data_IF_369112633202
#
_entry.id   IF_369112633202
#
_cell.length_a   1.000
_cell.length_b   1.000
_cell.length_c   1.000
_cell.angle_alpha   90.00
_cell.angle_beta   90.00
_cell.angle_gamma   90.00
#
_symmetry.space_group_name_H-M   'P 1'
#
loop_
_entity.id
_entity.type
_entity.pdbx_description
1 polymer ?
#
# COMPACT_ATOMS: atom_id res chain seq x y z
N UNK A 1 17.28 12.81 6.38
CA UNK A 1 17.73 13.29 5.47
C UNK A 1 19.59 12.90 5.67
N UNK A 2 20.34 12.69 4.81
CA UNK A 2 21.90 12.57 4.50
C UNK A 2 21.66 14.08 3.79
N UNK A 3 22.40 14.60 4.08
CA UNK A 3 22.65 16.02 3.05
C UNK A 3 23.81 15.47 1.79
N UNK A 4 22.76 15.47 0.55
CA UNK A 4 23.30 15.55 -0.63
C UNK A 4 23.42 14.60 -1.21
N UNK A 5 22.25 13.39 -0.83
CA UNK A 5 21.27 12.53 -0.94
C UNK A 5 19.79 13.46 -1.83
N UNK A 6 19.73 12.95 -3.31
CA UNK A 6 18.68 13.82 -4.34
C UNK A 6 17.21 13.00 -3.71
N UNK A 7 15.79 13.58 -3.87
CA UNK A 7 14.74 12.97 -3.76
C UNK A 7 14.79 11.42 -5.35
N UNK A 8 13.89 10.71 -4.57
CA UNK A 8 14.27 9.59 -5.75
C UNK A 8 12.95 9.74 -6.81
N UNK A 9 12.80 10.10 -8.01
CA UNK A 9 11.99 10.19 -8.53
C UNK A 9 10.56 9.65 -8.29
N UNK A 10 9.63 11.26 -8.41
CA UNK A 10 8.29 10.80 -7.32
C UNK A 10 7.55 10.13 -8.63
N UNK A 11 7.63 9.45 -9.81
CA UNK A 11 6.90 8.68 -10.37
C UNK A 11 7.63 7.05 -10.15
N UNK A 12 7.75 6.11 -9.18
CA UNK A 12 8.30 4.99 -8.66
C UNK A 12 9.60 5.34 -8.36
N UNK A 13 10.51 6.15 -8.40
CA UNK A 13 12.00 5.67 -8.23
C UNK A 13 12.93 6.37 -9.60
N UNK A 14 13.94 5.43 -9.46
CA UNK A 14 14.48 5.05 -10.73
C UNK A 14 15.72 3.99 -10.51
N UNK A 15 16.10 2.94 -11.55
CA UNK A 15 17.17 1.79 -11.58
C UNK A 15 18.15 1.86 -10.21
N UNK A 16 18.78 3.21 -9.93
CA UNK A 16 19.81 3.09 -8.77
C UNK A 16 18.75 3.62 -7.39
N UNK A 17 17.44 4.14 -7.32
CA UNK A 17 16.86 4.77 -6.83
C UNK A 17 15.34 3.82 -5.98
N UNK A 18 15.24 2.82 -5.68
CA UNK A 18 14.53 1.59 -5.28
C UNK A 18 13.53 2.57 -3.78
N UNK A 19 12.46 2.02 -4.10
CA UNK A 19 11.41 3.02 -2.92
C UNK A 19 10.48 1.76 -3.01
N UNK A 20 9.86 2.22 -1.84
CA UNK A 20 9.01 0.87 -0.90
C UNK A 20 7.50 1.37 -0.65
N UNK A 21 6.55 1.14 -1.59
CA UNK A 21 5.19 1.49 -1.65
C UNK A 21 4.45 0.35 -0.52
N UNK A 22 3.35 1.07 -0.09
CA UNK A 22 2.44 0.65 0.15
C UNK A 22 1.01 0.46 -0.31
N UNK A 23 0.25 -0.45 -0.97
CA UNK A 23 -1.15 -0.30 -1.55
C UNK A 23 -2.23 -0.64 -1.15
N UNK A 24 -2.91 0.04 -0.70
CA UNK A 24 -4.51 -0.86 -0.07
C UNK A 24 -5.24 -0.44 -1.57
N UNK A 25 -6.43 -1.12 -1.68
CA UNK A 25 -7.06 -1.57 -2.74
C UNK A 25 -8.48 -2.08 -2.03
N UNK A 26 -9.55 -0.94 -2.23
CA UNK A 26 -11.23 -1.43 -2.04
C UNK A 26 -11.68 -2.37 -2.46
N UNK A 27 -11.24 -2.96 -3.47
CA UNK A 27 -11.84 -4.43 -3.51
C UNK A 27 -11.59 -6.03 -2.83
N UNK A 28 -10.23 -5.46 -2.27
CA UNK A 28 -9.14 -6.16 -1.25
C UNK A 28 -10.12 -6.46 0.27
N UNK A 29 -10.55 -5.29 0.76
CA UNK A 29 -11.33 -5.32 2.00
C UNK A 29 -12.09 -6.34 1.83
N UNK A 30 -12.08 -7.45 3.14
CA UNK A 30 -13.12 -8.79 3.43
C UNK A 30 -14.68 -8.00 2.94
N UNK A 31 -15.14 -9.12 2.90
CA UNK A 31 -16.86 -8.32 3.14
C UNK A 31 -17.01 -8.81 4.52
N UNK A 32 -18.06 -8.11 5.12
CA UNK A 32 -18.53 -8.36 6.27
C UNK A 32 -19.28 -9.31 6.52
N UNK A 33 -19.53 -10.11 5.86
CA UNK A 33 -20.38 -11.10 5.28
C UNK A 33 -20.01 -12.69 6.03
N UNK A 34 -19.02 -12.41 7.06
CA UNK A 34 -18.94 -13.45 8.04
C UNK A 34 -18.55 -13.49 9.36
N UNK A 35 -20.08 -12.76 9.96
CA UNK A 35 -20.34 -12.98 11.37
C UNK A 35 -21.79 -12.61 11.16
N UNK A 36 -22.92 -13.86 11.71
CA UNK A 36 -24.00 -14.62 11.73
C UNK A 36 -24.19 -15.71 11.55
N UNK A 37 -24.98 -16.73 12.29
CA UNK A 37 -24.97 -18.19 12.14
C UNK A 37 -26.05 -18.95 11.33
N UNK A 38 -25.04 -19.96 10.61
CA UNK A 38 -26.15 -20.80 10.20
C UNK A 38 -25.15 -21.88 9.36
N UNK A 39 -25.42 -23.35 10.00
CA UNK A 39 -24.63 -24.82 9.85
C UNK A 39 -25.22 -24.78 8.16
N UNK A 40 -25.05 -24.04 7.06
CA UNK A 40 -25.23 -25.30 5.86
C UNK A 40 -24.39 -25.03 4.80
N UNK A 41 -24.39 -26.86 4.42
CA UNK A 41 -23.48 -26.90 3.31
C UNK A 41 -23.72 -25.84 2.11
N UNK A 42 -22.98 -25.04 1.66
CA UNK A 42 -23.03 -24.60 0.56
C UNK A 42 -21.55 -23.98 0.20
N UNK A 43 -21.10 -25.49 -0.88
CA UNK A 43 -19.67 -25.07 -1.49
C UNK A 43 -20.10 -24.58 -2.94
N UNK A 44 -19.15 -23.98 -3.62
CA UNK A 44 -18.60 -23.60 -4.89
C UNK A 44 -19.16 -22.22 -4.98
N UNK A 45 -17.94 -21.36 -5.04
CA UNK A 45 -17.44 -19.83 -5.26
C UNK A 45 -17.60 -19.16 -4.81
N UNK A 46 -16.62 -19.48 -3.73
CA UNK A 46 -16.04 -18.24 -2.63
C UNK A 46 -14.19 -18.30 -3.14
N UNK A 47 -14.11 -19.11 -4.19
CA UNK A 47 -12.58 -19.37 -4.46
C UNK A 47 -11.84 -18.08 -5.07
N UNK A 48 -12.08 -16.98 -4.89
CA UNK A 48 -11.41 -15.81 -5.22
C UNK A 48 -10.08 -15.17 -3.61
N UNK A 49 -9.19 -15.93 -4.04
CA UNK A 49 -7.96 -15.84 -3.19
C UNK A 49 -7.63 -14.80 -1.95
N UNK A 50 -7.88 -16.19 -1.12
CA UNK A 50 -8.19 -15.22 0.05
C UNK A 50 -7.07 -15.38 0.85
N UNK A 51 -5.52 -15.36 0.22
CA UNK A 51 -4.28 -16.10 1.05
C UNK A 51 -3.32 -14.64 1.44
N UNK A 52 -4.07 -13.65 1.55
CA UNK A 52 -3.72 -12.10 1.67
C UNK A 52 -3.83 -11.73 3.02
N UNK A 53 -3.00 -11.45 3.83
CA UNK A 53 -2.77 -11.35 4.89
C UNK A 53 -4.16 -9.69 5.47
N UNK A 54 -4.00 -8.93 4.50
CA UNK A 54 -4.70 -7.85 4.53
C UNK A 54 -4.96 -7.31 3.22
N UNK A 55 -5.86 -6.32 3.42
CA UNK A 55 -6.29 -5.41 2.24
C UNK A 55 -5.07 -4.41 1.13
N UNK A 56 -3.78 -4.75 1.65
CA UNK A 56 -2.92 -4.13 1.43
C UNK A 56 -1.73 -4.94 0.90
N UNK A 57 -0.92 -4.31 -0.18
CA UNK A 57 0.08 -5.21 -0.81
C UNK A 57 1.66 -4.51 -0.19
N UNK A 58 2.42 -4.60 0.08
CA UNK A 58 3.83 -4.00 0.07
C UNK A 58 4.67 -4.16 -1.22
N UNK A 59 4.93 -3.24 -1.67
CA UNK A 59 5.61 -3.37 -3.09
C UNK A 59 7.01 -2.62 -2.84
N UNK A 60 7.78 -2.92 -4.49
CA UNK A 60 9.69 -2.17 -4.58
C UNK A 60 8.90 -1.67 -5.92
N UNK A 61 9.79 -0.55 -6.08
CA UNK A 61 9.81 -0.06 -7.61
C UNK A 61 11.44 0.57 -7.64
N UNK A 62 11.78 0.27 -9.13
CA UNK A 62 12.79 1.11 -9.56
C UNK A 62 13.26 1.73 -10.73
N UNK A 63 11.39 2.71 -10.64
CA UNK A 63 11.06 3.60 -12.46
C UNK A 63 9.71 2.98 -12.82
N UNK A 64 9.07 3.69 -14.19
CA UNK A 64 8.08 3.29 -14.11
C UNK A 64 7.79 2.15 -14.36
N UNK A 65 6.46 1.57 -14.60
CA UNK A 65 5.93 0.27 -15.05
C UNK A 65 7.13 -0.61 -14.07
N UNK A 66 7.63 -0.74 -12.86
CA UNK A 66 8.34 -1.95 -12.42
C UNK A 66 7.56 -2.25 -11.17
N UNK A 67 6.38 -2.06 -10.47
CA UNK A 67 6.20 -2.35 -9.74
C UNK A 67 6.53 -4.11 -9.45
N UNK A 68 6.69 -4.62 -8.20
CA UNK A 68 6.79 -5.57 -7.98
C UNK A 68 6.44 -6.22 -6.45
N UNK A 69 5.76 -7.13 -6.43
CA UNK A 69 5.27 -7.57 -4.86
C UNK A 69 6.59 -7.84 -3.92
N UNK A 70 6.15 -7.61 -2.87
CA UNK A 70 7.25 -8.08 -1.94
C UNK A 70 7.13 -9.56 -1.82
N UNK A 71 8.43 -10.33 -1.28
CA UNK A 71 8.35 -11.39 -0.73
C UNK A 71 7.72 -11.75 0.65
N UNK A 72 8.64 -10.92 1.17
CA UNK A 72 8.39 -10.34 2.56
C UNK A 72 6.95 -9.41 2.42
N UNK A 73 5.74 -9.56 3.59
CA UNK A 73 4.72 -9.01 3.11
C UNK A 73 4.63 -8.42 4.62
N UNK A 74 4.99 -6.83 4.71
CA UNK A 74 4.96 -7.13 6.56
C UNK A 74 4.21 -5.57 6.70
N UNK A 75 3.47 -4.98 5.96
CA UNK A 75 2.34 -3.85 6.15
C UNK A 75 1.04 -4.47 6.14
N UNK A 76 0.24 -4.23 7.32
CA UNK A 76 -0.84 -4.29 7.49
C UNK A 76 -1.91 -3.27 6.92
N UNK A 77 -2.51 -3.48 7.04
CA UNK A 77 -3.94 -2.11 6.66
C UNK A 77 -5.46 -2.64 6.55
N UNK A 78 -5.92 -1.54 6.72
CA UNK A 78 -7.85 -1.69 6.25
C UNK A 78 -8.12 -0.19 6.21
N UNK A 79 -9.35 -0.38 5.24
CA UNK A 79 -9.87 0.95 4.83
C UNK A 79 -11.43 0.88 5.09
N UNK A 80 -11.78 2.08 6.09
CA UNK A 80 -13.52 2.14 5.72
C UNK A 80 -14.21 3.12 5.14
N UNK A 81 -14.99 3.47 4.53
CA UNK A 81 -16.15 4.10 3.60
C UNK A 81 -17.04 5.12 4.41
N UNK A 82 -16.74 6.11 5.08
CA UNK A 82 -17.63 6.67 6.01
C UNK A 82 -17.76 8.19 5.93
N UNK A 83 -19.41 8.43 5.41
CA UNK A 83 -18.92 10.04 5.10
C UNK A 83 -18.68 10.37 3.76
N UNK A 84 -19.06 9.49 3.01
CA UNK A 84 -18.49 9.96 1.56
C UNK A 84 -17.38 10.27 1.67
N UNK A 85 -16.04 9.17 2.71
CA UNK A 85 -14.79 9.53 2.57
C UNK A 85 -14.18 8.33 2.98
N UNK A 86 -13.10 7.93 2.23
CA UNK A 86 -12.32 6.66 2.47
C UNK A 86 -11.04 6.95 3.70
N UNK A 87 -11.50 6.33 4.93
CA UNK A 87 -10.42 6.44 5.79
C UNK A 87 -9.31 5.39 5.65
N UNK A 88 -8.35 5.48 5.45
CA UNK A 88 -7.03 4.02 5.12
C UNK A 88 -6.02 4.23 6.79
N UNK A 89 -5.78 3.18 7.19
CA UNK A 89 -4.92 2.97 8.05
C UNK A 89 -3.65 1.89 7.39
N UNK A 90 -2.56 2.50 7.53
CA UNK A 90 -1.35 1.18 7.39
C UNK A 90 -0.65 1.24 8.41
N UNK A 91 -0.53 0.06 8.99
CA UNK A 91 0.44 -0.58 10.03
C UNK A 91 1.87 -1.16 9.88
N UNK A 92 2.94 -1.03 10.48
CA UNK A 92 3.94 -2.20 10.15
C UNK A 92 4.92 -1.53 11.25
N UNK A 93 5.98 -2.15 11.26
CA UNK A 93 6.91 -1.59 12.72
C UNK A 93 7.73 -0.56 11.84
N UNK A 94 8.06 0.00 12.60
CA UNK A 94 9.36 1.28 12.17
C UNK A 94 10.57 0.75 11.68
N UNK A 95 10.94 -0.52 12.13
CA UNK A 95 12.22 -0.78 11.87
C UNK A 95 11.83 -2.22 11.93
N UNK A 96 12.41 -3.12 10.49
CA UNK A 96 12.37 -4.71 10.37
C UNK A 96 14.10 -5.17 9.57
N UNK A 97 14.07 -6.33 9.50
CA UNK A 97 15.03 -7.19 8.82
C UNK A 97 15.49 -6.72 7.55
N UNK A 98 14.29 -6.27 6.94
CA UNK A 98 13.52 -6.31 5.42
C UNK A 98 14.51 -5.19 4.68
N UNK A 99 15.83 -5.38 4.34
CA UNK A 99 16.39 -4.47 3.36
C UNK A 99 15.60 -4.20 2.12
N UNK A 100 14.35 -4.37 1.37
CA UNK A 100 13.77 -3.74 0.36
C UNK A 100 12.56 -2.90 1.72
N UNK A 101 12.20 -2.30 2.64
CA UNK A 101 11.45 -1.85 3.19
C UNK A 101 12.48 -0.40 3.92
N UNK A 102 11.62 0.63 3.59
CA UNK A 102 12.51 2.32 4.50
C UNK A 102 12.39 1.51 5.63
N UNK A 103 13.54 1.95 6.15
CA UNK A 103 13.92 1.74 7.67
C UNK A 103 13.66 3.38 8.18
N UNK A 104 12.53 3.81 9.15
CA UNK A 104 12.04 4.88 9.58
C UNK A 104 12.70 5.08 11.03
N UNK A 105 14.12 4.84 11.04
CA UNK A 105 15.00 5.49 11.99
C UNK A 105 15.07 6.90 12.30
N UNK A 106 14.69 7.99 11.14
CA UNK A 106 14.94 9.51 10.98
C UNK A 106 13.55 9.37 10.40
N UNK A 107 13.35 10.95 10.12
CA UNK A 107 12.23 11.49 9.32
C UNK A 107 13.02 11.21 7.76
N UNK A 108 12.05 10.98 7.28
CA UNK A 108 12.21 10.18 5.38
C UNK A 108 10.84 11.01 4.92
N UNK A 109 11.43 11.11 3.65
CA UNK A 109 10.31 11.37 2.69
C UNK A 109 9.27 10.42 2.23
N UNK A 110 8.23 11.03 2.14
CA UNK A 110 6.97 9.97 1.34
C UNK A 110 5.87 10.75 0.55
N UNK A 111 5.35 10.38 -0.17
CA UNK A 111 4.59 11.08 -1.48
C UNK A 111 3.32 10.15 -1.73
N UNK A 112 2.14 10.76 -1.75
CA UNK A 112 0.36 9.17 -1.48
C UNK A 112 0.15 9.86 -2.76
N UNK A 113 -0.40 8.66 -3.67
CA UNK A 113 -0.85 8.65 -4.77
C UNK A 113 -2.64 7.71 -4.30
N UNK A 114 -3.78 8.30 -4.93
CA UNK A 114 -5.31 7.95 -5.17
C UNK A 114 -5.81 7.85 -6.02
N UNK A 115 -5.93 6.77 -6.28
CA UNK A 115 -7.07 6.43 -7.58
C UNK A 115 -8.67 6.46 -6.89
N UNK A 116 -9.33 7.58 -8.06
CA UNK A 116 -10.47 7.34 -8.06
C UNK A 116 -11.48 6.23 -9.10
N UNK A 117 -12.05 5.31 -8.54
CA UNK A 117 -12.67 4.06 -9.27
C UNK A 117 -13.96 4.16 -10.46
N UNK A 118 -14.65 5.24 -9.37
CA UNK A 118 -15.54 6.52 -10.00
C UNK A 118 -15.27 6.96 -11.04
N UNK A 119 -13.77 8.02 -11.24
CA UNK A 119 -13.82 8.50 -12.02
C UNK A 119 -12.81 7.37 -13.18
N UNK A 120 -12.90 6.16 -13.20
CA UNK A 120 -12.06 5.11 -14.11
C UNK A 120 -10.51 5.14 -14.15
N UNK A 121 -9.65 5.98 -12.96
CA UNK A 121 -8.72 5.82 -12.50
C UNK A 121 -8.08 4.48 -12.09
N UNK A 122 -6.88 4.43 -12.61
CA UNK A 122 -6.09 3.17 -12.94
C UNK A 122 -4.61 3.56 -12.97
N UNK A 123 -3.45 2.41 -12.89
CA UNK A 123 -2.61 2.51 -12.92
C UNK A 123 -1.77 4.28 -12.89
N UNK A 124 -0.79 4.62 -13.97
CA UNK A 124 -0.44 6.20 -14.04
C UNK A 124 -1.96 7.04 -14.22
N UNK A 125 -3.05 6.61 -13.99
CA UNK A 125 -3.59 7.55 -14.22
C UNK A 125 -4.27 7.82 -12.86
N UNK A 126 -3.96 8.66 -11.74
CA UNK A 126 -4.01 9.18 -10.08
C UNK A 126 -3.43 10.20 -10.15
N UNK A 127 -4.61 11.11 -8.80
CA UNK A 127 -3.66 11.91 -8.40
C UNK A 127 -2.84 11.53 -7.49
N UNK A 128 -1.58 12.73 -7.46
CA UNK A 128 0.30 12.11 -6.48
C UNK A 128 0.08 13.40 -5.49
N UNK A 129 0.63 13.79 -4.63
CA UNK A 129 0.75 14.91 -4.15
C UNK A 129 2.67 14.84 -4.85
N UNK A 130 3.33 15.92 -4.27
CA UNK A 130 4.58 16.33 -3.92
C UNK A 130 5.25 15.44 -2.64
N UNK A 131 6.45 15.62 -2.76
CA UNK A 131 7.00 14.78 -1.62
C UNK A 131 6.76 15.70 0.05
N UNK A 132 6.79 14.73 0.91
CA UNK A 132 6.13 15.28 1.99
C UNK A 132 6.92 14.67 3.11
N UNK A 133 7.87 15.32 3.70
CA UNK A 133 8.86 15.02 5.22
C UNK A 133 7.55 14.46 5.97
N UNK A 134 7.88 12.97 6.62
CA UNK A 134 7.23 12.51 7.55
C UNK A 134 8.29 12.66 8.32
N UNK A 135 8.31 13.37 9.58
CA UNK A 135 8.54 13.94 10.68
C UNK A 135 8.47 12.65 11.46
N UNK A 136 9.23 11.99 12.27
CA UNK A 136 9.70 10.70 13.26
C UNK A 136 9.98 11.87 14.37
N UNK A 137 9.27 12.01 15.77
CA UNK A 137 9.65 12.51 16.80
C UNK A 137 10.19 12.08 18.19
#
# INVERSE_FOLDING_TARGET
MYPGKELPSITMGSENEIVNIWQWRAIWEPSLSATSGSRSNRSVIEVLDNNRRSPVEDLTAAGFSTLTTQEEQDVLGRGLWQGKTWRVVFKRTLVNSDSADVQFKYSTVMAIAVWNGGNRERNGQKGISNWILLRLL
#
